data_IF_350919468193
#
_entry.id   IF_350919468193
#
_cell.length_a   1.000
_cell.length_b   1.000
_cell.length_c   1.000
_cell.angle_alpha   90.00
_cell.angle_beta   90.00
_cell.angle_gamma   90.00
#
_symmetry.space_group_name_H-M   'P 1'
#
loop_
_entity.id
_entity.type
_entity.pdbx_description
1 polymer ?
#
# COMPACT_ATOMS: atom_id res chain seq x y z
N UNK A 1 -20.36 15.44 -21.35
CA UNK A 1 -20.83 14.31 -21.84
C UNK A 1 -19.75 13.44 -20.52
N UNK A 2 -20.10 13.06 -19.33
CA UNK A 2 -19.09 12.42 -18.41
C UNK A 2 -18.12 11.33 -19.34
N UNK A 3 -17.08 11.16 -19.24
CA UNK A 3 -16.04 10.13 -19.55
C UNK A 3 -16.09 9.01 -18.77
N UNK A 4 -16.46 7.39 -19.80
CA UNK A 4 -17.00 6.41 -19.18
C UNK A 4 -15.50 5.48 -19.38
N UNK A 5 -14.58 5.58 -18.26
CA UNK A 5 -13.85 4.73 -18.17
C UNK A 5 -14.08 3.33 -17.79
N UNK A 6 -14.26 2.17 -19.00
CA UNK A 6 -14.22 0.87 -18.81
C UNK A 6 -12.66 0.45 -18.59
N UNK A 7 -12.29 -0.74 -17.41
CA UNK A 7 -11.06 -0.85 -16.84
C UNK A 7 -11.71 -2.57 -17.46
N UNK A 8 -10.52 -3.07 -18.18
CA UNK A 8 -10.30 -4.64 -18.58
C UNK A 8 -8.42 -4.96 -17.53
N UNK A 9 -9.08 -6.19 -17.19
CA UNK A 9 -7.46 -6.62 -17.05
C UNK A 9 -6.99 -7.88 -17.71
N UNK A 10 -5.70 -7.35 -17.73
CA UNK A 10 -5.22 -8.56 -18.84
C UNK A 10 -3.95 -8.81 -18.70
N UNK A 11 -3.57 -9.87 -19.10
CA UNK A 11 -2.33 -10.69 -18.85
C UNK A 11 -1.53 -10.48 -19.98
N UNK A 12 -0.34 -10.58 -20.24
CA UNK A 12 0.70 -10.48 -21.68
C UNK A 12 1.60 -11.85 -21.14
N UNK A 13 1.55 -12.52 -22.12
CA UNK A 13 1.97 -14.08 -22.13
C UNK A 13 2.36 -14.54 -23.79
N UNK A 14 3.36 -14.88 -24.05
CA UNK A 14 4.31 -15.31 -25.05
C UNK A 14 4.11 -13.70 -26.32
N UNK A 15 4.23 -12.68 -26.01
CA UNK A 15 4.00 -11.32 -26.59
C UNK A 15 2.34 -11.37 -26.89
N UNK A 16 1.39 -11.77 -26.59
CA UNK A 16 -0.29 -12.08 -26.23
C UNK A 16 -0.81 -11.12 -25.48
N UNK A 17 -1.79 -10.41 -25.78
CA UNK A 17 -2.61 -10.05 -24.70
C UNK A 17 -3.87 -11.06 -24.56
N UNK A 18 -3.62 -11.37 -23.20
CA UNK A 18 -4.59 -12.67 -22.68
C UNK A 18 -5.55 -12.00 -22.00
N UNK A 19 -6.70 -12.06 -22.36
CA UNK A 19 -7.94 -11.30 -21.42
C UNK A 19 -8.73 -11.80 -20.36
N UNK A 20 -8.54 -11.42 -18.92
CA UNK A 20 -9.43 -12.48 -17.63
C UNK A 20 -10.62 -12.84 -18.50
N UNK A 21 -11.50 -11.36 -18.80
CA UNK A 21 -12.93 -11.74 -19.72
C UNK A 21 -12.40 -11.30 -20.53
N UNK A 22 -12.96 -12.52 -22.09
CA UNK A 22 -12.60 -12.24 -23.51
C UNK A 22 -14.09 -11.53 -23.86
N UNK A 23 -15.04 -12.41 -23.42
CA UNK A 23 -16.30 -12.16 -24.03
C UNK A 23 -17.23 -10.30 -23.57
N UNK A 24 -16.94 -9.92 -21.85
CA UNK A 24 -17.05 -8.60 -21.73
C UNK A 24 -16.41 -7.82 -22.51
N UNK A 25 -14.88 -7.75 -22.61
CA UNK A 25 -14.48 -7.24 -23.47
C UNK A 25 -14.74 -6.81 -25.12
N UNK A 26 -15.18 -8.01 -25.75
CA UNK A 26 -16.05 -7.56 -26.93
C UNK A 26 -17.25 -7.06 -27.01
N UNK A 27 -18.21 -7.24 -25.68
CA UNK A 27 -19.57 -6.79 -25.67
C UNK A 27 -18.52 -5.38 -26.09
N UNK A 28 -18.07 -4.60 -24.91
CA UNK A 28 -17.84 -3.67 -24.61
C UNK A 28 -17.05 -2.89 -26.17
N UNK A 29 -16.22 -3.16 -26.73
CA UNK A 29 -15.66 -3.18 -27.67
C UNK A 29 -17.25 -3.02 -29.31
N UNK A 30 -17.84 -3.93 -28.99
CA UNK A 30 -19.60 -3.43 -29.84
C UNK A 30 -20.00 -2.19 -29.77
N UNK A 31 -20.21 -2.07 -28.33
CA UNK A 31 -20.67 -0.34 -28.08
C UNK A 31 -20.06 0.74 -28.35
N UNK A 32 -18.95 0.44 -28.60
CA UNK A 32 -17.78 1.70 -29.33
C UNK A 32 -17.77 1.68 -30.55
N UNK A 33 -18.76 0.98 -31.29
CA UNK A 33 -18.01 1.09 -32.70
C UNK A 33 -18.76 2.21 -33.80
N UNK A 34 -17.71 2.44 -34.43
CA UNK A 34 -17.73 3.93 -34.66
C UNK A 34 -17.41 5.53 -34.00
N UNK A 35 -16.94 4.95 -32.80
CA UNK A 35 -16.38 5.63 -32.09
C UNK A 35 -14.73 5.49 -31.88
N UNK A 36 -14.51 7.07 -31.76
CA UNK A 36 -12.74 6.94 -31.20
C UNK A 36 -12.53 6.63 -29.91
N UNK A 37 -11.72 5.67 -29.83
CA UNK A 37 -11.58 4.99 -28.03
C UNK A 37 -9.64 5.53 -27.97
N UNK A 38 -9.76 5.37 -26.79
CA UNK A 38 -8.33 5.44 -26.33
C UNK A 38 -8.03 4.15 -25.48
N UNK A 39 -6.93 3.41 -26.02
CA UNK A 39 -6.41 2.36 -24.92
C UNK A 39 -5.23 2.90 -24.54
N UNK A 40 -4.97 2.27 -23.05
CA UNK A 40 -4.44 2.75 -22.15
C UNK A 40 -3.86 1.61 -21.49
N UNK A 41 -2.60 0.99 -21.80
CA UNK A 41 -1.62 -0.23 -21.61
C UNK A 41 -1.19 0.05 -20.27
N UNK A 42 -1.86 0.03 -18.83
CA UNK A 42 -0.69 0.32 -17.43
C UNK A 42 -0.67 -1.41 -16.58
N UNK A 43 0.37 -1.15 -16.76
CA UNK A 43 1.63 -2.24 -15.45
C UNK A 43 0.03 -2.21 -14.39
N UNK A 44 -0.38 -3.27 -14.37
CA UNK A 44 -1.02 -3.33 -12.66
C UNK A 44 -0.12 -3.34 -11.44
N UNK A 45 -0.48 -2.15 -10.89
CA UNK A 45 0.11 -2.26 -9.23
C UNK A 45 -0.45 -3.13 -8.83
N UNK A 46 0.29 -4.03 -7.61
CA UNK A 46 -0.33 -5.29 -6.84
C UNK A 46 -1.44 -5.33 -6.23
N UNK A 47 -2.00 -6.25 -6.30
CA UNK A 47 -3.54 -6.24 -5.86
C UNK A 47 -3.16 -6.36 -3.90
N UNK A 48 -1.86 -7.05 -4.51
CA UNK A 48 -1.08 -7.20 -3.35
C UNK A 48 -1.25 -5.62 -2.21
N UNK A 49 -0.74 -4.77 -2.59
CA UNK A 49 -0.33 -3.67 -2.15
C UNK A 49 -1.79 -3.11 -1.68
N UNK A 50 -2.63 -3.41 -2.75
CA UNK A 50 -4.14 -2.85 -1.79
C UNK A 50 -4.56 -3.58 -0.58
N UNK A 51 -4.31 -4.75 -0.52
CA UNK A 51 -4.88 -5.58 0.71
C UNK A 51 -4.04 -5.56 2.06
N UNK A 52 -2.27 -4.86 1.93
CA UNK A 52 -1.30 -4.68 2.64
C UNK A 52 -2.07 -3.25 3.09
N UNK A 53 -2.14 -2.50 2.24
CA UNK A 53 -2.84 -1.06 2.48
C UNK A 53 -3.84 -1.01 3.65
N UNK A 54 -5.17 -1.85 2.88
CA UNK A 54 -5.83 -1.87 3.76
C UNK A 54 -6.49 -2.70 5.24
N UNK A 55 -5.13 -3.21 5.28
CA UNK A 55 -4.86 -3.99 6.92
C UNK A 55 -4.39 -2.91 7.50
N UNK A 56 -3.10 -2.17 6.83
CA UNK A 56 -2.63 -1.61 7.77
C UNK A 56 -3.67 -0.17 7.62
N UNK A 57 -4.53 0.21 7.13
CA UNK A 57 -4.78 1.63 8.09
C UNK A 57 -6.40 1.19 8.57
N UNK A 58 -7.02 -0.42 8.18
CA UNK A 58 -8.03 -0.56 8.60
C UNK A 58 -8.02 -1.37 9.95
N UNK A 59 -6.65 -1.76 10.03
CA UNK A 59 -6.33 -3.43 11.22
C UNK A 59 -5.16 -2.37 12.32
N UNK A 60 -4.57 -1.99 11.51
CA UNK A 60 -3.04 -1.82 12.87
C UNK A 60 -3.46 -0.24 12.81
N UNK A 61 -3.39 0.40 12.27
CA UNK A 61 -3.69 2.34 12.55
C UNK A 61 -4.87 2.81 13.53
N UNK A 62 -5.68 1.73 12.78
CA UNK A 62 -7.59 2.09 13.83
C UNK A 62 -7.50 1.34 15.34
N UNK A 63 -6.35 0.55 15.44
CA UNK A 63 -6.19 -0.09 16.43
C UNK A 63 -5.57 0.54 17.44
N UNK A 64 -4.45 1.66 16.99
CA UNK A 64 -3.59 2.50 18.01
C UNK A 64 -4.52 3.48 17.71
N UNK A 65 -5.04 4.61 16.85
CA UNK A 65 -6.21 5.44 17.05
C UNK A 65 -7.04 5.01 18.26
N UNK A 66 -7.69 3.88 18.47
CA UNK A 66 -8.98 3.47 18.97
C UNK A 66 -8.01 3.47 20.47
N UNK A 67 -6.96 2.88 21.04
CA UNK A 67 -6.37 3.16 22.00
C UNK A 67 -6.18 4.08 22.52
N UNK A 68 -5.72 5.32 21.73
CA UNK A 68 -4.45 6.83 22.74
C UNK A 68 -6.06 7.48 22.32
N UNK A 69 -7.23 7.53 22.11
CA UNK A 69 -8.32 7.75 22.08
C UNK A 69 -8.92 7.64 23.30
N UNK A 70 -8.94 6.16 23.56
CA UNK A 70 -9.21 5.77 24.88
C UNK A 70 -8.48 5.97 26.13
N UNK A 71 -7.80 6.17 26.21
CA UNK A 71 -6.62 5.98 27.39
C UNK A 71 -6.04 7.81 26.91
N UNK A 72 -6.85 8.43 26.45
CA UNK A 72 -6.61 10.16 26.34
C UNK A 72 -5.18 10.65 26.38
N UNK A 73 -4.77 9.52 25.88
CA UNK A 73 -2.72 9.76 25.90
C UNK A 73 -2.67 11.50 25.30
N UNK A 74 -3.03 11.80 24.10
CA UNK A 74 -2.83 13.25 23.72
C UNK A 74 -3.59 14.49 24.58
N UNK A 75 -5.19 14.17 25.24
CA UNK A 75 -5.59 14.80 25.61
C UNK A 75 -6.78 15.75 24.72
N UNK A 76 -6.41 14.96 23.67
CA UNK A 76 -6.84 15.34 22.44
C UNK A 76 -7.54 13.99 21.62
N UNK A 77 -8.95 13.78 20.54
CA UNK A 77 -8.69 12.75 19.86
C UNK A 77 -7.59 12.86 18.83
N UNK A 78 -6.85 11.52 18.35
CA UNK A 78 -6.03 11.93 17.36
C UNK A 78 -6.91 10.83 16.07
N UNK A 79 -6.51 11.28 14.93
CA UNK A 79 -6.79 11.13 13.27
C UNK A 79 -5.95 9.85 12.87
N UNK A 80 -6.81 9.19 12.25
CA UNK A 80 -5.51 7.97 11.39
C UNK A 80 -4.08 8.60 10.80
N UNK A 81 -4.06 10.26 10.16
CA UNK A 81 -3.14 10.23 9.72
C UNK A 81 -2.12 10.57 10.49
N UNK A 82 -2.73 10.85 12.13
CA UNK A 82 -1.32 11.66 13.11
C UNK A 82 -0.60 10.50 13.67
N UNK A 83 -1.80 9.29 13.78
CA UNK A 83 -1.19 8.21 14.41
C UNK A 83 -0.01 7.35 13.44
N UNK A 84 -0.63 7.80 12.46
CA UNK A 84 0.49 6.97 10.72
C UNK A 84 1.74 8.25 10.57
N UNK A 85 1.90 9.12 11.02
CA UNK A 85 3.06 9.87 10.95
C UNK A 85 3.78 9.71 11.98
N UNK A 86 2.82 9.70 13.15
CA UNK A 86 3.62 9.36 14.77
C UNK A 86 4.85 8.03 14.43
N UNK A 87 4.00 6.93 13.97
CA UNK A 87 4.88 5.49 13.43
C UNK A 87 5.67 6.08 12.54
N UNK A 88 5.51 6.59 11.43
CA UNK A 88 6.54 6.56 10.35
C UNK A 88 8.35 7.43 11.31
N UNK A 89 7.72 8.62 11.76
CA UNK A 89 9.41 8.98 12.96
C UNK A 89 9.50 8.05 14.15
N UNK A 90 8.70 7.16 14.19
CA UNK A 90 9.08 6.24 15.27
C UNK A 90 10.03 4.73 14.96
N UNK A 91 9.53 4.60 13.82
CA UNK A 91 10.06 3.65 13.26
C UNK A 91 10.53 3.77 11.97
N UNK A 92 10.40 4.65 11.00
CA UNK A 92 11.15 5.07 9.73
C UNK A 92 12.62 6.00 9.80
N UNK A 93 13.47 5.66 9.64
CA UNK A 93 14.40 6.71 10.14
C UNK A 93 14.67 8.47 9.47
N UNK A 94 14.91 8.52 9.67
CA UNK A 94 15.21 10.17 9.36
C UNK A 94 16.85 10.46 8.79
N UNK A 95 16.24 10.38 7.52
CA UNK A 95 17.21 11.28 6.69
C UNK A 95 17.59 12.65 6.37
N UNK A 96 19.14 12.63 7.25
CA UNK A 96 19.44 14.06 7.35
C UNK A 96 20.24 14.67 5.82
N UNK A 97 19.63 15.46 5.37
CA UNK A 97 20.38 15.85 4.25
C UNK A 97 21.02 17.29 4.09
N UNK A 98 22.17 17.43 4.14
CA UNK A 98 23.13 18.48 4.14
C UNK A 98 23.32 19.50 2.66
N UNK A 99 22.41 20.57 3.47
CA UNK A 99 22.19 21.60 1.99
C UNK A 99 23.22 21.83 1.95
N UNK A 100 23.74 22.61 0.33
CA UNK A 100 24.76 23.95 0.21
C UNK A 100 24.88 24.88 0.95
N UNK A 101 24.70 24.80 1.56
CA UNK A 101 24.66 26.24 2.48
C UNK A 101 25.13 26.01 3.97
N UNK A 102 25.57 24.68 4.42
CA UNK A 102 25.72 24.05 5.68
C UNK A 102 24.97 23.94 6.66
N UNK A 103 23.30 24.01 5.93
CA UNK A 103 21.91 23.79 6.69
C UNK A 103 21.78 22.27 6.63
N UNK A 104 21.33 21.62 7.74
CA UNK A 104 21.02 20.21 7.88
C UNK A 104 19.69 20.20 7.96
N UNK A 105 18.47 19.29 6.66
CA UNK A 105 17.49 19.39 6.33
C UNK A 105 16.86 17.68 7.31
N UNK A 106 16.25 17.94 8.36
CA UNK A 106 15.72 16.15 8.87
C UNK A 106 14.19 16.28 7.71
N UNK A 107 14.19 14.89 7.03
CA UNK A 107 13.14 14.63 6.48
C UNK A 107 12.91 13.09 7.25
N UNK A 108 11.29 12.31 7.23
CA UNK A 108 11.50 11.47 7.95
C UNK A 108 11.04 10.76 6.15
N UNK A 109 12.15 9.51 6.01
CA UNK A 109 11.80 8.36 5.11
C UNK A 109 10.28 8.16 4.94
N UNK A 110 10.02 8.47 3.35
CA UNK A 110 8.10 8.62 3.37
C UNK A 110 7.81 7.13 2.94
N UNK A 111 6.93 6.37 3.46
CA UNK A 111 6.47 4.77 3.89
C UNK A 111 5.98 4.93 2.59
N UNK A 112 6.06 5.81 0.81
CA UNK A 112 5.59 5.30 -0.41
C UNK A 112 6.82 5.10 -1.21
N UNK A 113 7.93 4.50 -0.35
CA UNK A 113 9.48 4.35 -1.18
C UNK A 113 9.37 3.41 -0.65
N UNK A 114 9.25 2.58 0.73
CA UNK A 114 9.16 1.29 1.32
C UNK A 114 9.06 0.18 -0.29
N UNK A 115 9.87 -0.66 -0.39
CA UNK A 115 9.63 -1.94 -1.22
C UNK A 115 8.27 -2.94 -0.40
N UNK A 116 7.23 -4.37 -0.36
CA UNK A 116 6.24 -4.64 -0.02
C UNK A 116 7.57 -5.63 1.35
N UNK A 117 8.47 -5.93 1.09
CA UNK A 117 9.23 -6.40 2.53
C UNK A 117 9.55 -5.67 3.48
N UNK A 118 9.87 -4.22 3.30
CA UNK A 118 9.97 -3.03 4.45
C UNK A 118 9.03 -2.55 4.49
N UNK A 119 7.74 -2.62 3.71
CA UNK A 119 6.54 -1.88 4.07
C UNK A 119 5.70 -2.98 5.15
N UNK A 120 6.09 -4.44 5.02
CA UNK A 120 5.69 -5.80 5.67
C UNK A 120 6.84 -5.74 7.07
N UNK A 121 7.69 -5.51 7.72
CA UNK A 121 8.79 -5.45 7.97
C UNK A 121 8.19 -4.01 9.18
N UNK A 122 7.89 -3.16 8.80
CA UNK A 122 7.48 -1.99 9.44
C UNK A 122 6.49 -1.86 9.77
N UNK A 123 5.13 -2.22 9.93
CA UNK A 123 3.79 -2.62 10.57
C UNK A 123 3.99 -4.26 11.04
N UNK A 124 5.07 -4.68 11.19
CA UNK A 124 5.20 -6.07 11.84
C UNK A 124 5.92 -4.94 13.27
N UNK A 125 6.69 -4.38 13.19
CA UNK A 125 7.78 -3.79 14.22
C UNK A 125 6.68 -3.05 14.64
N UNK A 126 5.24 -1.88 14.24
CA UNK A 126 4.00 -1.32 15.08
C UNK A 126 3.86 -2.25 15.84
N UNK A 127 2.86 -3.71 15.20
CA UNK A 127 2.23 -4.78 16.13
C UNK A 127 3.76 -4.79 17.21
N UNK A 128 4.45 -5.58 17.33
CA UNK A 128 5.26 -5.70 18.53
C UNK A 128 5.24 -5.17 19.21
N UNK A 129 5.37 -3.77 19.02
CA UNK A 129 5.73 -2.81 19.72
C UNK A 129 4.43 -2.36 20.65
N UNK A 130 3.29 -2.42 20.07
CA UNK A 130 1.89 -2.22 20.54
C UNK A 130 1.77 -3.54 21.36
N UNK A 131 2.11 -4.94 21.51
CA UNK A 131 2.09 -5.30 22.45
C UNK A 131 2.68 -5.62 23.28
N UNK A 132 4.10 -5.37 23.52
CA UNK A 132 5.21 -4.66 24.36
C UNK A 132 4.71 -3.68 25.12
N UNK A 133 4.22 -2.45 24.89
CA UNK A 133 4.31 -1.23 25.50
C UNK A 133 2.66 -1.33 25.88
N UNK A 134 1.60 -1.67 25.26
CA UNK A 134 0.22 -1.16 25.77
C UNK A 134 -0.41 -2.86 25.78
N UNK A 135 0.00 -3.93 25.46
CA UNK A 135 -0.62 -5.21 25.62
C UNK A 135 -1.48 -5.16 24.52
N UNK A 136 -1.73 -4.49 23.44
CA UNK A 136 -2.74 -4.53 22.54
C UNK A 136 -2.32 -5.48 21.26
N UNK A 137 -3.16 -6.51 21.55
CA UNK A 137 -3.26 -7.61 20.06
C UNK A 137 -4.07 -7.79 19.10
N UNK A 138 -3.21 -7.21 17.88
CA UNK A 138 -3.46 -6.44 16.54
C UNK A 138 -3.49 -8.04 16.11
N UNK A 139 -4.24 -8.36 15.32
CA UNK A 139 -4.60 -9.50 14.52
C UNK A 139 -3.89 -9.24 13.24
N UNK A 140 -3.37 -10.35 13.45
CA UNK A 140 -2.22 -10.87 11.78
C UNK A 140 -3.10 -10.92 10.66
N UNK A 141 -2.24 -10.61 9.39
CA UNK A 141 -3.62 -10.83 8.15
C UNK A 141 -3.36 -12.32 8.07
N UNK A 142 -4.07 -13.19 7.65
CA UNK A 142 -4.66 -14.44 7.58
C UNK A 142 -3.36 -15.12 6.17
N UNK A 143 -2.86 -16.07 6.77
CA UNK A 143 -1.62 -16.45 6.33
C UNK A 143 -1.78 -16.84 4.16
N UNK A 144 -3.28 -17.37 4.28
CA UNK A 144 -3.39 -17.10 2.41
C UNK A 144 -2.56 -15.89 1.77
N UNK A 145 -3.24 -14.64 2.76
CA UNK A 145 -2.89 -13.39 1.96
C UNK A 145 -1.18 -13.23 2.08
N UNK A 146 -0.62 -13.92 2.83
CA UNK A 146 0.94 -13.62 3.23
C UNK A 146 1.61 -14.27 2.65
N UNK A 147 1.14 -15.55 1.80
CA UNK A 147 1.80 -17.20 1.43
C UNK A 147 2.56 -16.38 -0.11
N UNK A 148 1.94 -15.30 -1.17
CA UNK A 148 2.13 -14.52 -2.25
C UNK A 148 3.30 -13.35 -2.09
N UNK A 149 3.79 -13.28 -0.71
CA UNK A 149 4.61 -12.49 -0.75
C UNK A 149 6.15 -12.43 -0.80
N UNK A 150 6.46 -13.58 -0.97
CA UNK A 150 8.51 -13.96 -0.90
C UNK A 150 8.56 -14.86 -2.21
N UNK A 151 7.53 -15.01 -3.07
CA UNK A 151 8.08 -15.71 -4.05
C UNK A 151 8.20 -14.47 -5.38
N UNK A 152 7.69 -13.16 -5.37
CA UNK A 152 8.17 -12.34 -6.15
C UNK A 152 9.69 -10.99 -5.93
N UNK A 153 9.76 -11.13 -4.28
CA UNK A 153 10.72 -10.18 -4.55
C UNK A 153 12.38 -10.90 -4.54
N UNK A 154 12.30 -12.51 -4.32
CA UNK A 154 13.47 -13.21 -5.00
C UNK A 154 13.65 -12.73 -6.50
N UNK A 155 12.82 -12.76 -7.81
CA UNK A 155 13.13 -12.65 -8.84
C UNK A 155 13.41 -11.01 -8.96
N UNK A 156 13.46 -9.95 -8.35
CA UNK A 156 13.25 -8.21 -8.45
C UNK A 156 14.84 -8.41 -8.26
N UNK A 157 15.68 -9.05 -7.81
CA UNK A 157 16.94 -8.91 -7.67
C UNK A 157 18.33 -9.54 -8.37
N UNK A 158 17.69 -10.94 -9.45
CA UNK A 158 18.24 -11.16 -10.51
C UNK A 158 17.93 -11.17 -11.76
N UNK A 159 17.49 -9.54 -12.01
CA UNK A 159 17.03 -9.08 -13.48
C UNK A 159 18.63 -8.08 -13.63
#
# INVERSE_FOLDING_TARGET
MKDLIIKHTAKVQANKLVMDNKELFQWDLENFEGKTIELVIKGIKNTRSILMNSYYWGVVIKALVDYFNSEQTFNRKVNADEVHELMKMKFLGTIVWNLPNGDEMESVETSKDLDNTEFIAYWENIIAWSVEMFNIKIPKPREKEMLIIDIEDANKHIG
#
